data_IF_941664618680
#
_entry.id   IF_941664618680
#
_cell.length_a   1.000
_cell.length_b   1.000
_cell.length_c   1.000
_cell.angle_alpha   90.00
_cell.angle_beta   90.00
_cell.angle_gamma   90.00
#
_symmetry.space_group_name_H-M   'P 1'
#
loop_
_entity.id
_entity.type
_entity.pdbx_description
1 polymer ?
#
# COMPACT_ATOMS: atom_id res chain seq x y z
N UNK A 1 -27.75 -19.71 -24.24
CA UNK A 1 -27.80 -18.36 -24.01
C UNK A 1 -26.98 -18.34 -22.50
N UNK A 2 -26.15 -17.09 -22.06
CA UNK A 2 -24.86 -16.76 -21.35
C UNK A 2 -26.24 -16.33 -20.13
N UNK A 3 -25.73 -16.61 -18.60
CA UNK A 3 -26.41 -16.27 -17.21
C UNK A 3 -26.83 -14.82 -17.28
N UNK A 4 -27.52 -14.28 -17.22
CA UNK A 4 -27.88 -12.76 -17.28
C UNK A 4 -27.67 -12.44 -15.63
N UNK A 5 -28.65 -13.12 -14.88
CA UNK A 5 -29.08 -13.19 -13.52
C UNK A 5 -28.34 -13.70 -12.23
N UNK A 6 -28.04 -12.83 -11.73
CA UNK A 6 -27.47 -13.10 -10.24
C UNK A 6 -27.68 -12.52 -9.09
N UNK A 7 -27.13 -13.02 -7.72
CA UNK A 7 -27.37 -12.96 -6.20
C UNK A 7 -26.62 -11.07 -6.07
N UNK A 8 -25.39 -11.70 -6.58
CA UNK A 8 -23.95 -10.66 -6.22
C UNK A 8 -23.53 -10.37 -7.68
N UNK A 9 -23.10 -8.88 -8.22
CA UNK A 9 -22.24 -8.68 -8.89
C UNK A 9 -21.36 -7.71 -8.74
N UNK A 10 -19.85 -8.24 -8.56
CA UNK A 10 -18.60 -7.51 -8.13
C UNK A 10 -18.16 -6.99 -9.67
N UNK A 11 -17.61 -5.39 -8.95
CA UNK A 11 -17.30 -4.62 -10.60
C UNK A 11 -15.92 -4.14 -10.49
N UNK A 12 -14.46 -5.33 -11.32
CA UNK A 12 -13.66 -5.16 -11.00
C UNK A 12 -13.00 -6.46 -9.33
N UNK A 13 -11.89 -6.82 -10.20
CA UNK A 13 -11.22 -8.10 -9.71
C UNK A 13 -10.45 -7.87 -8.53
N UNK A 14 -9.56 -6.80 -8.08
CA UNK A 14 -8.42 -6.12 -7.16
C UNK A 14 -8.43 -7.31 -6.01
N UNK A 15 -8.24 -6.94 -5.40
CA UNK A 15 -8.28 -7.83 -3.77
C UNK A 15 -9.58 -7.34 -2.80
N UNK A 16 -10.26 -6.34 -3.03
CA UNK A 16 -11.18 -6.36 -2.40
C UNK A 16 -12.28 -7.11 -3.37
N UNK A 17 -12.46 -6.92 -4.63
CA UNK A 17 -13.03 -7.83 -5.57
C UNK A 17 -13.27 -9.08 -5.53
N UNK A 18 -12.14 -10.06 -5.80
CA UNK A 18 -11.51 -11.46 -5.50
C UNK A 18 -12.51 -12.02 -4.40
N UNK A 19 -11.93 -11.23 -3.08
CA UNK A 19 -11.76 -11.93 -2.02
C UNK A 19 -13.76 -11.58 -1.40
N UNK A 20 -14.26 -10.98 -1.73
CA UNK A 20 -16.05 -10.57 -1.78
C UNK A 20 -16.86 -11.86 -2.55
N UNK A 21 -16.13 -11.72 -3.81
CA UNK A 21 -16.56 -12.58 -4.63
C UNK A 21 -16.47 -14.34 -4.25
N UNK A 22 -15.02 -14.35 -3.46
CA UNK A 22 -15.35 -16.20 -3.09
C UNK A 22 -15.99 -16.06 -2.05
N UNK A 23 -16.19 -15.13 -1.13
CA UNK A 23 -17.25 -14.60 0.60
C UNK A 23 -18.08 -14.82 0.09
N UNK A 24 -18.72 -14.26 -1.35
CA UNK A 24 -19.94 -14.36 -1.69
C UNK A 24 -20.57 -15.94 -1.88
N UNK A 25 -19.94 -16.51 -2.68
CA UNK A 25 -20.14 -17.78 -3.41
C UNK A 25 -20.14 -18.65 -2.01
N UNK A 26 -19.06 -18.37 -1.20
CA UNK A 26 -19.42 -19.35 0.41
C UNK A 26 -20.43 -19.34 1.22
N UNK A 27 -21.25 -18.07 1.32
CA UNK A 27 -22.29 -17.73 1.83
C UNK A 27 -23.65 -18.30 1.07
N UNK A 28 -23.24 -18.82 -0.17
CA UNK A 28 -24.45 -19.22 -0.61
C UNK A 28 -24.91 -18.76 -1.74
N UNK A 29 -24.44 -17.36 -2.38
CA UNK A 29 -24.87 -16.55 -3.17
C UNK A 29 -24.17 -16.92 -5.01
N UNK A 30 -24.85 -16.73 -5.65
CA UNK A 30 -24.69 -16.71 -7.29
C UNK A 30 -24.52 -15.96 -7.78
N UNK A 31 -23.14 -16.18 -7.95
CA UNK A 31 -22.51 -14.70 -7.95
C UNK A 31 -21.43 -14.82 -9.64
N UNK A 32 -21.39 -13.28 -9.81
CA UNK A 32 -20.21 -13.00 -10.81
C UNK A 32 -19.44 -11.84 -10.56
N UNK A 33 -18.16 -11.94 -11.31
CA UNK A 33 -17.18 -10.58 -11.15
C UNK A 33 -16.73 -9.88 -12.32
N UNK A 34 -17.22 -8.94 -12.43
CA UNK A 34 -16.63 -8.30 -13.73
C UNK A 34 -15.39 -8.11 -13.98
N UNK A 35 -14.04 -7.95 -14.73
CA UNK A 35 -12.89 -7.13 -14.70
C UNK A 35 -12.81 -7.43 -16.62
N UNK A 36 -11.76 -6.19 -16.77
CA UNK A 36 -11.81 -5.21 -17.67
C UNK A 36 -10.42 -5.51 -18.76
N UNK A 37 -9.65 -5.69 -17.15
CA UNK A 37 -8.21 -6.28 -17.82
C UNK A 37 -7.90 -7.57 -17.13
N UNK A 38 -6.88 -7.46 -16.09
CA UNK A 38 -6.42 -9.36 -15.71
C UNK A 38 -6.68 -9.20 -13.98
N UNK A 39 -7.11 -10.15 -13.96
CA UNK A 39 -7.83 -10.56 -12.68
C UNK A 39 -6.80 -10.50 -11.52
N UNK A 40 -7.36 -10.20 -10.24
CA UNK A 40 -6.25 -10.00 -9.56
C UNK A 40 -6.09 -8.08 -9.35
N UNK A 41 -6.58 -7.77 -10.66
CA UNK A 41 -6.18 -5.89 -10.03
C UNK A 41 -4.85 -5.48 -10.00
N UNK A 42 -4.93 -4.37 -10.11
CA UNK A 42 -3.49 -3.35 -9.84
C UNK A 42 -2.64 -3.88 -8.67
N UNK A 43 -3.24 -4.44 -7.85
CA UNK A 43 -1.90 -5.29 -6.14
C UNK A 43 -1.07 -6.08 -7.17
N UNK A 44 -2.17 -7.22 -7.81
CA UNK A 44 -1.03 -8.30 -8.56
C UNK A 44 -0.58 -8.42 -9.82
N UNK A 45 -0.86 -7.36 -10.56
CA UNK A 45 -0.44 -7.05 -11.87
C UNK A 45 0.51 -5.99 -11.89
N UNK A 46 -0.01 -4.61 -11.13
CA UNK A 46 0.66 -3.66 -11.47
C UNK A 46 1.02 -2.54 -10.44
N UNK A 47 1.00 -3.55 -8.96
CA UNK A 47 1.07 -2.99 -7.90
C UNK A 47 1.86 -3.56 -6.65
N UNK A 48 1.67 -4.25 -5.73
CA UNK A 48 2.19 -4.68 -4.21
C UNK A 48 3.08 -5.62 -4.75
N UNK A 49 2.67 -6.69 -5.42
CA UNK A 49 3.86 -7.71 -5.26
C UNK A 49 4.60 -7.55 -6.75
N UNK A 50 4.16 -7.12 -7.59
CA UNK A 50 5.50 -6.90 -8.33
C UNK A 50 6.62 -6.20 -8.18
N UNK A 51 6.50 -5.21 -7.33
CA UNK A 51 7.05 -4.12 -6.95
C UNK A 51 8.23 -5.02 -5.37
N UNK A 52 7.18 -6.03 -4.60
CA UNK A 52 8.26 -6.95 -3.92
C UNK A 52 8.81 -7.29 -4.83
N UNK A 53 8.42 -7.74 -5.59
CA UNK A 53 9.63 -9.09 -6.41
C UNK A 53 10.37 -8.27 -6.91
N UNK A 54 10.92 -6.62 -7.21
CA UNK A 54 11.75 -5.65 -7.78
C UNK A 54 12.66 -5.70 -6.93
N UNK A 55 11.87 -5.42 -5.38
CA UNK A 55 12.06 -4.94 -4.03
C UNK A 55 13.15 -6.18 -3.57
N UNK A 56 12.62 -7.47 -3.88
CA UNK A 56 13.30 -8.65 -3.43
C UNK A 56 14.72 -8.70 -4.41
N UNK A 57 14.56 -8.40 -5.22
CA UNK A 57 16.25 -8.51 -6.29
C UNK A 57 16.81 -7.78 -6.03
N UNK A 58 16.21 -5.99 -5.49
CA UNK A 58 17.19 -5.43 -4.71
C UNK A 58 18.08 -5.48 -4.07
N UNK A 59 16.97 -5.92 -3.03
CA UNK A 59 18.30 -6.46 -1.61
C UNK A 59 18.77 -7.87 -1.84
N UNK A 60 18.92 -8.67 -2.64
CA UNK A 60 19.99 -10.00 -2.94
C UNK A 60 20.87 -9.48 -3.62
N UNK A 61 20.69 -8.29 -4.33
CA UNK A 61 21.99 -7.40 -5.06
C UNK A 61 22.69 -6.85 -4.13
N UNK A 62 22.10 -5.61 -3.20
CA UNK A 62 22.34 -5.39 -2.33
C UNK A 62 23.51 -5.86 -1.46
N UNK A 63 22.88 -7.73 -0.99
CA UNK A 63 23.40 -8.37 -0.01
C UNK A 63 24.94 -9.29 -0.75
N UNK A 64 24.98 -9.08 -2.55
CA UNK A 64 25.66 -9.47 -2.39
C UNK A 64 27.00 -8.59 -2.75
N UNK A 65 26.56 -7.48 -3.00
CA UNK A 65 27.61 -5.97 -2.60
C UNK A 65 28.13 -5.94 -1.62
N UNK A 66 27.76 -6.05 -0.46
CA UNK A 66 28.23 -6.31 1.11
C UNK A 66 28.86 -7.61 1.57
N UNK A 67 29.08 -8.92 0.82
CA UNK A 67 28.81 -10.72 0.76
C UNK A 67 30.47 -10.32 1.48
N UNK A 68 31.47 -9.31 1.54
CA UNK A 68 32.34 -9.25 2.54
C UNK A 68 32.50 -9.20 3.88
N UNK A 69 31.60 -8.49 3.92
CA UNK A 69 30.87 -8.07 5.14
C UNK A 69 30.89 -9.97 6.62
N UNK A 70 30.16 -10.82 5.28
CA UNK A 70 29.96 -11.91 5.84
C UNK A 70 30.88 -13.09 5.18
N UNK A 71 32.00 -12.60 5.44
CA UNK A 71 33.46 -13.31 4.94
C UNK A 71 33.28 -14.04 2.86
N UNK A 72 32.72 -13.66 2.88
CA UNK A 72 32.16 -14.11 1.39
C UNK A 72 32.75 -13.26 -0.01
N UNK A 73 32.84 -13.66 -0.93
CA UNK A 73 33.67 -12.50 -2.21
C UNK A 73 32.59 -13.42 -3.19
N UNK A 74 32.28 -11.87 -4.19
CA UNK A 74 31.05 -11.73 -4.79
C UNK A 74 31.38 -10.94 -6.14
N UNK A 75 30.98 -10.36 -7.27
CA UNK A 75 31.58 -9.66 -8.25
C UNK A 75 29.94 -9.59 -9.00
N UNK A 76 29.13 -8.99 -7.88
CA UNK A 76 27.55 -8.72 -8.40
C UNK A 76 27.63 -8.11 -9.96
N UNK A 77 26.85 -8.53 -10.86
CA UNK A 77 25.83 -8.11 -11.93
C UNK A 77 24.57 -8.50 -11.94
N UNK A 78 23.93 -7.21 -12.77
CA UNK A 78 22.34 -7.42 -12.90
C UNK A 78 22.02 -7.75 -14.47
N UNK A 79 20.96 -8.20 -14.86
CA UNK A 79 20.34 -8.11 -15.68
C UNK A 79 18.66 -7.46 -15.47
N UNK A 80 18.73 -6.22 -16.02
CA UNK A 80 17.19 -5.74 -15.42
C UNK A 80 16.21 -6.34 -16.16
N UNK A 81 16.34 -7.02 -17.92
CA UNK A 81 15.36 -8.06 -18.33
C UNK A 81 15.03 -8.93 -17.66
N UNK A 82 16.06 -9.60 -17.29
CA UNK A 82 15.67 -10.78 -15.98
C UNK A 82 14.83 -10.30 -14.95
N UNK A 83 15.37 -9.22 -14.28
CA UNK A 83 14.44 -8.77 -12.50
C UNK A 83 13.04 -8.64 -13.45
N UNK A 84 12.76 -7.79 -14.50
CA UNK A 84 11.57 -7.30 -14.84
C UNK A 84 11.06 -8.57 -15.25
N UNK A 85 11.56 -9.71 -16.19
CA UNK A 85 10.65 -10.57 -16.37
C UNK A 85 10.42 -11.51 -15.16
N UNK A 86 11.00 -12.12 -14.15
CA UNK A 86 10.85 -12.42 -12.86
C UNK A 86 9.44 -11.25 -12.49
N UNK A 87 9.65 -10.49 -12.38
CA UNK A 87 8.33 -9.82 -11.78
C UNK A 87 7.22 -10.12 -12.45
N UNK A 88 7.43 -9.77 -13.74
CA UNK A 88 5.77 -10.17 -14.38
C UNK A 88 5.97 -11.88 -14.74
N UNK A 89 6.61 -12.40 -14.43
CA UNK A 89 5.60 -14.31 -14.27
C UNK A 89 5.65 -14.40 -12.76
N UNK A 90 5.89 -13.80 -11.91
CA UNK A 90 5.10 -13.99 -10.43
C UNK A 90 3.48 -13.03 -10.48
N UNK A 91 3.77 -11.87 -11.16
CA UNK A 91 1.98 -11.36 -11.46
C UNK A 91 1.44 -12.37 -12.57
N UNK A 92 1.61 -12.93 -13.53
CA UNK A 92 0.55 -13.65 -14.11
C UNK A 92 0.67 -15.05 -13.48
N UNK A 93 1.35 -15.69 -12.26
CA UNK A 93 1.33 -16.98 -11.74
C UNK A 93 -0.06 -16.56 -10.64
N UNK A 94 0.29 -15.22 -9.68
CA UNK A 94 -0.99 -15.09 -9.37
C UNK A 94 -2.50 -14.55 -9.76
N UNK A 95 -2.12 -14.24 -10.72
CA UNK A 95 -3.49 -13.85 -12.06
C UNK A 95 -4.24 -15.11 -12.34
N UNK A 96 -3.26 -16.34 -12.55
CA UNK A 96 -3.62 -17.41 -13.18
C UNK A 96 -4.32 -17.91 -11.70
N UNK A 97 -3.62 -18.09 -10.34
CA UNK A 97 -4.47 -18.89 -9.39
C UNK A 97 -5.72 -17.67 -9.10
N UNK A 98 -5.89 -16.66 -9.36
CA UNK A 98 -7.60 -15.94 -8.73
C UNK A 98 -8.22 -16.57 -10.25
N UNK A 99 -7.75 -16.82 -11.22
CA UNK A 99 -8.71 -17.64 -12.44
C UNK A 99 -9.03 -19.11 -11.63
N UNK A 100 -8.19 -19.65 -11.32
CA UNK A 100 -8.29 -20.68 -10.68
C UNK A 100 -9.17 -20.99 -9.28
N UNK A 101 -9.13 -19.46 -8.10
CA UNK A 101 -9.79 -19.78 -7.20
C UNK A 101 -11.25 -18.98 -7.55
N UNK A 102 -11.51 -18.58 -8.57
CA UNK A 102 -13.04 -18.24 -9.24
C UNK A 102 -14.07 -19.56 -9.68
N UNK A 103 -12.96 -20.21 -10.60
CA UNK A 103 -13.49 -21.48 -11.06
C UNK A 103 -13.97 -22.54 -9.57
N UNK A 104 -13.00 -22.94 -8.79
CA UNK A 104 -12.94 -23.36 -7.40
C UNK A 104 -14.46 -22.94 -6.90
N UNK A 105 -14.40 -22.16 -6.89
CA UNK A 105 -15.55 -21.08 -6.00
C UNK A 105 -16.87 -20.73 -6.89
N UNK A 106 -17.04 -21.51 -8.24
CA UNK A 106 -18.29 -21.29 -9.10
C UNK A 106 -18.53 -19.80 -9.30
N UNK A 107 -17.84 -18.55 -8.93
CA UNK A 107 -17.89 -17.41 -9.76
C UNK A 107 -17.67 -17.31 -10.74
N UNK A 108 -18.62 -16.34 -11.86
CA UNK A 108 -18.78 -16.25 -13.00
C UNK A 108 -18.02 -15.07 -13.32
N UNK A 109 -17.08 -15.67 -14.38
CA UNK A 109 -16.01 -13.88 -14.73
C UNK A 109 -16.87 -13.55 -16.15
N UNK A 110 -17.11 -12.57 -15.92
CA UNK A 110 -17.75 -11.58 -17.05
C UNK A 110 -15.72 -10.65 -17.57
N UNK A 111 -15.22 -10.55 -18.64
CA UNK A 111 -14.44 -9.80 -19.44
C UNK A 111 -15.48 -8.66 -20.13
N UNK A 112 -14.82 -7.06 -19.40
CA UNK A 112 -15.29 -6.22 -19.80
C UNK A 112 -15.52 -5.33 -19.50
N UNK A 113 -15.95 -3.57 -19.78
CA UNK A 113 -16.02 -2.56 -18.96
C UNK A 113 -17.66 -2.50 -18.16
N UNK A 114 -17.49 -2.62 -17.06
CA UNK A 114 -19.25 -1.98 -16.65
C UNK A 114 -19.71 -0.53 -16.29
N UNK A 115 -20.64 -0.56 -17.57
CA UNK A 115 -21.50 0.71 -17.04
C UNK A 115 -23.14 0.62 -16.22
N UNK A 116 -23.51 1.67 -15.70
CA UNK A 116 -24.33 1.19 -14.77
C UNK A 116 -25.79 2.02 -15.58
N UNK A 117 -27.04 1.40 -14.69
CA UNK A 117 -27.77 2.17 -14.98
C UNK A 117 -29.21 1.90 -14.01
N UNK A 118 -30.11 2.87 -13.57
CA UNK A 118 -31.39 2.69 -12.83
C UNK A 118 -32.05 1.10 -12.94
N UNK A 119 -32.40 0.19 -11.64
CA UNK A 119 -32.72 -0.96 -11.85
C UNK A 119 -33.48 -1.01 -10.83
N UNK A 120 -35.35 -2.04 -10.41
CA UNK A 120 -35.61 -2.12 -9.68
C UNK A 120 -34.95 -2.19 -8.24
N UNK A 121 -34.09 -3.25 -7.73
CA UNK A 121 -33.69 -3.77 -6.60
C UNK A 121 -32.30 -3.24 -6.44
N UNK A 122 -31.57 -3.43 -7.76
CA UNK A 122 -30.18 -2.63 -7.85
C UNK A 122 -30.12 -2.10 -9.16
N UNK A 123 -28.68 -1.08 -9.22
CA UNK A 123 -28.43 -0.84 -10.44
C UNK A 123 -28.22 -2.50 -11.56
N UNK A 124 -28.92 -1.75 -13.04
CA UNK A 124 -28.64 -2.78 -14.07
C UNK A 124 -26.84 -2.79 -14.24
N UNK A 125 -26.75 -3.54 -14.42
CA UNK A 125 -25.17 -3.70 -15.02
C UNK A 125 -24.77 -4.23 -16.75
N UNK A 126 -24.15 -3.12 -17.11
CA UNK A 126 -24.51 -3.43 -18.80
C UNK A 126 -22.53 -4.07 -19.31
N UNK A 127 -22.57 -4.78 -19.51
CA UNK A 127 -21.19 -4.99 -20.31
C UNK A 127 -21.31 -5.15 -21.86
N UNK A 128 -20.60 -5.05 -22.55
CA UNK A 128 -20.75 -5.07 -23.80
C UNK A 128 -22.14 -4.94 -24.32
N UNK A 129 -23.21 -4.07 -24.43
CA UNK A 129 -24.40 -4.19 -24.55
C UNK A 129 -25.53 -5.21 -23.97
N UNK A 130 -25.28 -5.80 -22.98
CA UNK A 130 -25.04 -6.93 -22.35
C UNK A 130 -26.23 -6.50 -20.91
N UNK A 131 -27.17 -6.69 -20.81
CA UNK A 131 -27.85 -6.18 -19.50
C UNK A 131 -27.67 -7.35 -18.46
N UNK A 132 -27.13 -7.42 -16.96
CA UNK A 132 -27.18 -8.35 -16.37
C UNK A 132 -27.40 -7.52 -15.04
N UNK A 133 -28.62 -8.55 -14.22
CA UNK A 133 -29.37 -8.10 -13.25
C UNK A 133 -28.74 -8.66 -12.08
N UNK A 134 -28.56 -8.02 -10.74
CA UNK A 134 -28.74 -9.00 -9.44
C UNK A 134 -29.30 -8.23 -8.32
N UNK A 135 -29.53 -8.59 -7.19
CA UNK A 135 -29.49 -8.07 -5.92
C UNK A 135 -28.99 -6.97 -5.10
N UNK A 136 -27.42 -7.29 -5.08
CA UNK A 136 -26.81 -6.76 -4.54
C UNK A 136 -25.52 -6.16 -5.85
N UNK A 137 -25.14 -5.18 -6.26
CA UNK A 137 -23.70 -4.64 -6.89
C UNK A 137 -22.87 -4.19 -6.06
N UNK A 138 -21.65 -4.27 -6.13
CA UNK A 138 -20.64 -3.90 -5.54
C UNK A 138 -19.56 -3.33 -6.23
N UNK A 139 -18.81 -2.28 -6.28
CA UNK A 139 -18.45 -1.57 -7.20
C UNK A 139 -16.91 -1.45 -6.22
N UNK A 140 -15.78 -2.70 -7.14
CA UNK A 140 -14.21 -2.54 -6.06
C UNK A 140 -13.80 -2.23 -7.64
N UNK A 141 -13.74 -1.55 -8.51
CA UNK A 141 -13.24 -0.48 -9.41
C UNK A 141 -11.41 -0.11 -9.37
N UNK A 142 -11.30 0.63 -7.74
CA UNK A 142 -10.01 0.41 -7.45
C UNK A 142 -9.67 1.79 -7.62
N UNK A 143 -8.06 2.22 -7.70
CA UNK A 143 -7.89 3.66 -8.47
C UNK A 143 -6.97 3.54 -9.43
N UNK A 144 -6.16 4.72 -9.75
CA UNK A 144 -5.13 4.80 -10.88
C UNK A 144 -4.35 5.83 -10.13
N UNK A 145 -3.42 6.19 -10.56
CA UNK A 145 -2.33 7.02 -10.52
C UNK A 145 -2.65 8.39 -10.76
N UNK A 146 -2.38 9.35 -9.87
CA UNK A 146 -3.28 11.27 -10.42
C UNK A 146 -1.78 11.68 -11.01
N UNK A 147 -2.47 12.43 -11.72
CA UNK A 147 -1.53 13.04 -12.79
C UNK A 147 -2.22 15.09 -12.44
N UNK A 148 -1.28 15.66 -12.58
CA UNK A 148 -1.04 16.98 -12.40
C UNK A 148 -0.87 18.10 -14.09
N UNK A 149 -1.25 17.65 -14.82
CA UNK A 149 -1.47 18.65 -16.04
C UNK A 149 -0.57 19.70 -16.11
N UNK A 150 -1.22 20.75 -14.78
CA UNK A 150 -0.77 22.15 -14.69
C UNK A 150 0.87 22.22 -14.29
N UNK A 151 1.14 21.44 -13.73
CA UNK A 151 2.66 21.13 -13.29
C UNK A 151 3.62 20.32 -14.46
N UNK A 152 2.89 19.82 -15.63
CA UNK A 152 3.59 18.96 -16.76
C UNK A 152 3.54 17.79 -15.86
N UNK A 153 2.69 17.20 -15.29
CA UNK A 153 3.08 15.88 -13.99
C UNK A 153 2.09 15.06 -14.90
N UNK A 154 2.30 14.72 -16.29
CA UNK A 154 1.25 14.00 -17.27
C UNK A 154 2.00 12.68 -17.46
N UNK A 155 1.69 11.54 -17.20
CA UNK A 155 2.37 10.28 -17.54
C UNK A 155 2.55 10.35 -19.24
N UNK A 156 3.59 10.26 -19.89
CA UNK A 156 4.17 9.81 -21.19
C UNK A 156 4.55 8.58 -22.00
N UNK A 157 4.37 7.73 -20.75
CA UNK A 157 4.91 6.08 -20.85
C UNK A 157 6.72 6.43 -21.02
N UNK A 158 7.48 7.44 -21.77
CA UNK A 158 8.55 7.00 -22.26
C UNK A 158 9.55 8.09 -20.57
N UNK A 159 9.28 9.05 -20.57
CA UNK A 159 10.26 10.09 -19.75
C UNK A 159 9.62 10.05 -18.23
N UNK A 160 8.49 10.55 -18.23
CA UNK A 160 6.97 10.88 -17.30
C UNK A 160 6.58 9.72 -17.28
N UNK A 161 7.13 8.60 -15.80
CA UNK A 161 6.04 7.54 -15.20
C UNK A 161 5.41 7.72 -14.32
N UNK A 162 4.34 6.57 -14.23
CA UNK A 162 3.76 6.24 -13.22
C UNK A 162 4.62 5.14 -12.24
N UNK A 163 3.96 4.31 -11.30
CA UNK A 163 4.12 3.30 -11.16
C UNK A 163 4.04 2.15 -12.28
N UNK A 164 3.25 1.97 -13.06
CA UNK A 164 3.26 1.04 -14.03
C UNK A 164 4.62 0.42 -15.06
N UNK A 165 5.03 1.80 -15.70
CA UNK A 165 6.42 2.26 -16.89
C UNK A 165 7.16 1.75 -15.47
N UNK A 166 7.01 2.57 -14.47
CA UNK A 166 8.60 2.17 -13.52
C UNK A 166 8.62 0.50 -13.02
N UNK A 167 7.74 0.12 -13.03
CA UNK A 167 7.69 -1.68 -13.06
C UNK A 167 8.40 -2.34 -14.04
N UNK A 168 8.39 -1.56 -15.34
CA UNK A 168 8.99 -2.53 -16.52
C UNK A 168 9.73 -1.39 -16.91
N UNK A 169 11.18 -0.95 -16.52
CA UNK A 169 11.72 -0.02 -17.19
C UNK A 169 12.32 -1.08 -18.31
N UNK A 170 12.70 -0.07 -19.30
CA UNK A 170 13.47 -0.70 -20.66
C UNK A 170 15.29 -0.23 -20.57
N UNK A 171 15.70 0.79 -19.97
CA UNK A 171 16.63 0.88 -19.49
C UNK A 171 16.77 1.27 -18.14
N UNK A 172 17.82 1.06 -17.05
CA UNK A 172 18.02 1.56 -15.52
C UNK A 172 18.75 3.31 -16.27
N UNK A 173 17.63 4.14 -15.56
CA UNK A 173 18.21 5.77 -15.60
C UNK A 173 19.42 5.69 -14.83
N UNK A 174 20.06 6.89 -14.92
CA UNK A 174 21.10 7.22 -14.36
C UNK A 174 20.86 8.43 -13.58
N UNK A 175 19.67 9.52 -13.82
CA UNK A 175 19.31 10.21 -13.29
C UNK A 175 17.76 10.58 -12.90
N UNK A 176 17.78 9.83 -11.93
CA UNK A 176 15.83 9.69 -11.24
C UNK A 176 15.17 10.53 -10.67
N UNK A 177 14.36 11.26 -10.94
CA UNK A 177 13.23 12.06 -10.09
C UNK A 177 12.20 11.79 -9.50
N UNK A 178 11.45 11.46 -8.59
CA UNK A 178 11.03 10.74 -7.93
C UNK A 178 9.72 11.73 -7.43
N UNK A 179 8.57 11.94 -7.61
CA UNK A 179 7.84 13.30 -6.92
C UNK A 179 6.93 12.72 -6.27
N UNK A 180 6.70 12.81 -5.25
CA UNK A 180 5.90 12.72 -3.90
C UNK A 180 6.79 11.26 -2.67
N UNK A 181 6.50 11.28 -1.59
CA UNK A 181 7.63 10.82 -0.55
C UNK A 181 6.79 9.74 0.04
N UNK A 182 5.56 9.53 -0.37
CA UNK A 182 4.74 8.14 0.55
C UNK A 182 5.31 6.73 -0.28
N UNK A 183 4.40 6.10 0.53
CA UNK A 183 5.16 4.38 0.61
C UNK A 183 5.77 4.20 -1.47
N UNK A 184 4.92 4.39 -2.67
CA UNK A 184 5.10 4.00 -3.60
C UNK A 184 6.48 5.26 -3.94
N UNK A 185 6.71 6.15 -3.88
CA UNK A 185 7.72 7.21 -4.13
C UNK A 185 9.13 6.59 -3.35
N UNK A 186 9.02 5.93 -1.98
CA UNK A 186 10.16 5.50 -1.48
C UNK A 186 10.30 3.98 -1.86
N UNK A 187 9.48 3.28 -1.96
CA UNK A 187 9.53 1.83 -2.86
C UNK A 187 10.65 1.90 -3.99
N UNK A 188 10.43 2.74 -4.84
CA UNK A 188 10.74 2.87 -6.27
C UNK A 188 12.24 3.70 -6.30
N UNK A 189 11.99 5.08 -5.50
CA UNK A 189 13.51 5.63 -5.12
C UNK A 189 14.46 4.69 -4.36
N UNK A 190 14.11 3.26 -3.63
CA UNK A 190 14.63 2.41 -3.03
C UNK A 190 15.30 1.28 -3.86
N UNK A 191 14.50 0.97 -5.47
CA UNK A 191 14.52 -0.25 -5.87
C UNK A 191 15.54 0.16 -6.89
N UNK A 192 15.44 1.70 -7.35
CA UNK A 192 16.72 2.51 -8.65
C UNK A 192 17.67 2.57 -8.10
N UNK A 193 17.71 3.26 -6.65
CA UNK A 193 19.05 3.52 -5.86
C UNK A 193 20.14 2.57 -5.54
N UNK A 194 19.45 1.29 -5.77
CA UNK A 194 20.03 0.25 -4.84
C UNK A 194 20.63 -0.47 -6.41
N UNK A 195 20.44 -0.31 -7.49
CA UNK A 195 20.76 -0.44 -8.70
C UNK A 195 21.95 0.86 -9.53
N UNK A 196 22.34 1.44 -8.55
CA UNK A 196 23.01 2.72 -8.42
C UNK A 196 22.39 4.32 -9.58
N UNK A 197 21.07 4.03 -9.64
CA UNK A 197 20.63 5.48 -10.07
C UNK A 197 20.91 6.37 -8.94
N UNK A 198 21.39 7.78 -9.54
CA UNK A 198 21.11 9.43 -9.19
C UNK A 198 20.03 9.20 -8.42
N UNK A 199 19.65 9.16 -7.38
CA UNK A 199 17.75 9.42 -7.01
C UNK A 199 17.44 10.31 -6.57
N UNK A 200 16.60 11.42 -7.20
CA UNK A 200 16.55 12.60 -6.00
C UNK A 200 14.66 12.24 -5.96
N UNK A 201 14.37 12.83 -4.47
CA UNK A 201 12.87 12.71 -3.99
C UNK A 201 12.60 13.76 -3.71
N UNK A 202 11.51 14.29 -4.21
CA UNK A 202 10.97 15.85 -3.78
C UNK A 202 9.04 15.96 -3.52
N UNK A 203 9.41 16.30 -2.16
CA UNK A 203 8.12 16.10 -1.30
C UNK A 203 7.42 18.04 -0.93
N UNK A 204 6.23 17.81 -0.98
CA UNK A 204 5.54 19.33 -1.06
C UNK A 204 5.51 19.38 0.57
N UNK A 205 5.47 18.40 1.37
CA UNK A 205 5.53 18.47 2.71
C UNK A 205 6.92 18.83 3.17
N UNK A 206 7.13 19.00 4.60
CA UNK A 206 8.46 19.06 5.69
C UNK A 206 8.94 17.76 5.62
N UNK A 207 8.07 16.61 5.56
CA UNK A 207 9.14 15.45 5.84
C UNK A 207 8.43 14.14 4.55
N UNK A 208 9.62 13.40 4.49
CA UNK A 208 9.08 12.16 3.28
C UNK A 208 8.14 10.96 4.32
N UNK A 209 7.58 10.00 4.23
CA UNK A 209 6.56 9.42 4.59
C UNK A 209 5.96 9.78 5.73
N UNK A 210 5.09 10.94 4.86
CA UNK A 210 4.13 11.69 5.80
C UNK A 210 2.85 11.26 6.69
N UNK A 211 2.68 9.74 6.59
CA UNK A 211 1.19 9.10 7.26
C UNK A 211 1.65 8.69 8.36
N UNK A 212 3.50 8.79 8.33
CA UNK A 212 4.19 7.64 9.52
C UNK A 212 4.22 9.04 10.33
N UNK A 213 4.40 8.13 11.71
CA UNK A 213 5.14 9.04 12.95
C UNK A 213 6.39 9.30 12.51
N UNK A 214 6.57 10.92 12.93
CA UNK A 214 7.10 11.75 12.95
C UNK A 214 9.12 11.60 12.75
N UNK A 215 8.84 10.64 14.06
CA UNK A 215 10.26 10.16 14.50
C UNK A 215 10.92 8.99 13.32
N UNK A 216 9.83 8.12 13.30
CA UNK A 216 10.53 7.41 12.02
C UNK A 216 10.69 8.23 10.75
N UNK A 217 9.84 8.55 10.28
CA UNK A 217 10.00 9.62 8.92
C UNK A 217 10.87 10.20 9.08
N UNK A 218 11.64 10.92 10.04
CA UNK A 218 13.07 11.54 10.50
C UNK A 218 14.16 10.28 10.35
N UNK A 219 14.16 8.79 11.09
CA UNK A 219 14.99 7.87 10.40
C UNK A 219 14.92 7.19 9.30
N UNK A 220 14.14 7.49 8.64
CA UNK A 220 13.87 7.21 7.45
C UNK A 220 14.69 7.68 6.53
N UNK A 221 14.47 9.11 6.76
CA UNK A 221 15.33 10.61 5.71
C UNK A 221 16.62 9.95 5.94
N UNK A 222 17.15 10.24 7.49
CA UNK A 222 18.47 9.67 7.77
C UNK A 222 18.79 8.60 7.07
N UNK A 223 18.21 7.25 7.45
CA UNK A 223 19.11 6.10 6.49
C UNK A 223 19.17 6.05 4.30
N UNK A 224 17.94 7.17 4.19
CA UNK A 224 18.01 7.18 2.72
C UNK A 224 19.15 8.28 2.38
N UNK A 225 19.32 9.56 3.05
CA UNK A 225 20.35 9.98 2.95
C UNK A 225 21.95 9.46 3.35
N UNK A 226 21.74 8.60 4.23
CA UNK A 226 23.24 8.30 4.86
C UNK A 226 23.63 7.48 2.32
N UNK A 227 22.65 6.48 2.17
CA UNK A 227 22.61 5.57 1.23
C UNK A 227 23.17 6.53 -0.32
N UNK A 228 23.04 7.62 0.01
CA UNK A 228 23.17 8.55 -1.11
C UNK A 228 21.94 9.44 -2.02
N UNK A 229 20.45 9.23 -1.31
CA UNK A 229 19.45 9.85 -1.92
C UNK A 229 19.46 11.46 -1.66
N UNK A 230 19.31 12.08 -2.94
CA UNK A 230 18.79 13.61 -2.55
C UNK A 230 17.36 14.00 -2.33
N UNK A 231 17.32 13.86 -0.87
CA UNK A 231 15.91 14.51 -0.82
C UNK A 231 15.39 15.98 -0.42
N UNK A 232 14.47 16.33 -1.10
CA UNK A 232 13.84 18.24 -1.09
C UNK A 232 12.67 17.92 -0.40
N UNK A 233 12.66 17.97 0.50
CA UNK A 233 11.12 18.49 1.33
C UNK A 233 10.61 20.14 1.09
N UNK A 234 9.52 20.32 1.76
CA UNK A 234 9.05 21.65 0.92
C UNK A 234 9.21 22.25 -0.04
N UNK A 235 8.86 20.94 -0.74
CA UNK A 235 9.00 21.58 -2.42
C UNK A 235 8.45 21.10 -3.73
N UNK A 236 8.04 22.30 -4.26
CA UNK A 236 7.40 21.65 -5.66
C UNK A 236 7.81 21.40 -6.51
N UNK A 237 7.47 20.66 -6.97
CA UNK A 237 8.16 20.12 -8.97
C UNK A 237 7.34 20.75 -9.75
N UNK A 238 7.77 21.05 -11.11
CA UNK A 238 7.04 21.26 -12.35
C UNK A 238 8.41 20.51 -13.53
N UNK A 239 7.83 19.79 -14.60
CA UNK A 239 8.63 19.30 -15.44
C UNK A 239 8.05 19.13 -16.74
N UNK A 240 9.22 19.25 -18.11
CA UNK A 240 8.77 19.44 -19.25
C UNK A 240 9.66 18.47 -19.47
N UNK A 241 9.16 17.61 -20.50
CA UNK A 241 10.27 16.61 -21.02
C UNK A 241 10.34 16.93 -22.36
N UNK A 242 11.45 16.26 -22.59
CA UNK A 242 12.53 17.30 -23.98
C UNK A 242 12.97 16.09 -24.78
N UNK A 243 13.78 15.71 -25.59
CA UNK A 243 14.28 14.79 -26.59
C UNK A 243 14.83 14.03 -26.07
N UNK A 244 15.31 14.04 -24.92
CA UNK A 244 16.66 13.06 -24.37
C UNK A 244 16.42 12.72 -22.72
N UNK A 245 15.16 13.49 -22.16
CA UNK A 245 14.75 13.28 -20.66
C UNK A 245 14.32 14.73 -19.97
N UNK A 246 14.12 14.56 -19.15
CA UNK A 246 12.74 15.74 -18.67
C UNK A 246 13.87 16.84 -17.58
N UNK A 247 13.74 18.21 -18.33
CA UNK A 247 13.93 19.36 -17.23
C UNK A 247 12.89 19.42 -16.01
N UNK A 248 13.34 19.64 -15.00
CA UNK A 248 12.20 19.86 -13.67
C UNK A 248 12.82 21.29 -13.36
N UNK A 249 12.13 21.95 -13.01
CA UNK A 249 12.00 23.20 -12.20
C UNK A 249 11.34 23.18 -10.58
N UNK A 250 12.19 22.74 -9.77
CA UNK A 250 12.45 22.58 -8.09
C UNK A 250 12.11 23.57 -7.59
N UNK A 251 10.99 24.34 -7.11
CA UNK A 251 10.65 25.55 -5.67
C UNK A 251 10.57 25.35 -4.91
N UNK A 252 11.09 26.03 -3.73
CA UNK A 252 10.91 25.47 -2.60
C UNK A 252 11.48 27.05 -2.01
N UNK A 253 10.50 27.64 -0.78
CA UNK A 253 10.49 28.85 -0.29
C UNK A 253 10.56 30.00 -1.60
N UNK A 254 10.04 29.97 -2.26
CA UNK A 254 10.39 31.30 -3.17
C UNK A 254 11.34 30.87 -4.16
N UNK A 255 12.25 29.89 -3.93
CA UNK A 255 13.45 29.80 -4.58
C UNK A 255 13.27 28.51 -5.61
N UNK A 256 13.42 28.77 -7.11
CA UNK A 256 13.55 27.64 -8.12
C UNK A 256 15.07 27.11 -8.40
N UNK A 257 15.10 26.08 -8.44
CA UNK A 257 16.20 25.81 -9.38
C UNK A 257 16.01 24.20 -10.64
N UNK A 258 16.58 24.18 -11.22
CA UNK A 258 16.34 23.80 -12.49
C UNK A 258 17.52 22.20 -12.89
N UNK A 259 16.79 21.29 -13.35
CA UNK A 259 17.88 19.95 -12.89
C UNK A 259 17.18 19.15 -14.23
N UNK A 260 18.29 18.61 -14.53
CA UNK A 260 17.54 17.20 -16.17
C UNK A 260 17.78 16.35 -15.45
N UNK A 261 16.98 15.52 -15.78
CA UNK A 261 16.67 13.95 -15.42
C UNK A 261 16.46 13.21 -16.63
N UNK A 262 16.81 11.53 -16.42
CA UNK A 262 16.49 10.81 -17.47
C UNK A 262 15.21 10.80 -17.85
N UNK A 263 14.87 10.17 -16.00
CA UNK A 263 13.50 9.98 -16.29
C UNK A 263 12.69 10.45 -14.54
N UNK A 264 11.40 10.51 -14.72
CA UNK A 264 10.30 10.59 -13.48
C UNK A 264 9.47 9.83 -13.07
N UNK A 265 9.41 9.81 -11.94
CA UNK A 265 8.09 8.75 -11.17
C UNK A 265 7.49 9.79 -10.97
N UNK A 266 5.70 9.73 -11.66
CA UNK A 266 4.70 10.31 -10.08
C UNK A 266 4.25 9.01 -9.16
N UNK A 267 4.23 9.94 -7.53
CA UNK A 267 4.02 9.11 -6.70
C UNK A 267 3.14 9.99 -5.75
N UNK A 268 2.49 10.88 -6.69
CA UNK A 268 1.16 12.30 -6.15
C UNK A 268 0.14 11.87 -5.60
N UNK A 269 -0.32 10.50 -5.42
CA UNK A 269 -1.62 10.16 -5.27
C UNK A 269 -2.11 9.31 -5.94
N UNK A 270 -2.85 9.26 -5.70
CA UNK A 270 -4.12 8.27 -6.61
C UNK A 270 -5.57 8.81 -6.58
N UNK A 271 -5.97 8.32 -7.44
CA UNK A 271 -7.47 9.05 -7.86
C UNK A 271 -8.63 7.89 -8.49
N UNK A 272 -9.53 7.68 -7.46
CA UNK A 272 -10.57 6.62 -8.00
C UNK A 272 -11.11 6.24 -9.15
N UNK A 273 -11.53 5.05 -9.46
CA UNK A 273 -11.90 4.93 -11.22
C UNK A 273 -13.56 4.57 -11.03
N UNK A 274 -13.94 5.82 -10.77
CA UNK A 274 -15.78 6.35 -11.16
C UNK A 274 -16.04 7.24 -12.33
N UNK A 275 -15.30 7.45 -12.94
CA UNK A 275 -15.75 7.71 -14.62
C UNK A 275 -16.37 6.93 -15.47
N UNK A 276 -17.52 7.48 -16.21
CA UNK A 276 -17.90 6.53 -17.18
C UNK A 276 -18.80 5.39 -17.11
N UNK A 277 -19.12 5.49 -15.63
CA UNK A 277 -19.78 4.16 -14.91
C UNK A 277 -21.34 4.81 -14.74
N UNK A 278 -21.38 5.73 -15.23
CA UNK A 278 -23.22 6.48 -15.32
C UNK A 278 -23.18 6.28 -13.22
N UNK A 279 -22.77 6.71 -12.71
CA UNK A 279 -22.62 6.55 -11.13
C UNK A 279 -23.38 7.84 -10.64
N UNK A 280 -23.57 9.52 -11.62
CA UNK A 280 -24.12 10.57 -11.07
C UNK A 280 -25.06 10.33 -11.29
N UNK A 281 -25.80 10.04 -12.27
CA UNK A 281 -26.96 9.43 -12.81
C UNK A 281 -27.77 8.77 -11.94
N UNK A 282 -27.40 7.85 -10.92
CA UNK A 282 -28.23 6.96 -10.13
C UNK A 282 -27.35 7.80 -8.85
N UNK A 283 -27.35 8.94 -8.68
CA UNK A 283 -27.61 9.68 -7.30
C UNK A 283 -26.20 9.52 -6.19
N UNK A 284 -25.28 8.56 -6.60
CA UNK A 284 -23.96 7.87 -6.01
C UNK A 284 -23.25 9.00 -5.49
N UNK A 285 -22.97 9.28 -4.02
CA UNK A 285 -21.74 10.55 -4.22
C UNK A 285 -20.09 10.61 -3.71
N UNK A 286 -19.73 11.50 -4.78
CA UNK A 286 -18.10 10.97 -5.25
C UNK A 286 -17.53 12.18 -4.53
N UNK A 287 -16.96 12.30 -3.65
CA UNK A 287 -15.57 13.31 -2.88
C UNK A 287 -14.29 13.34 -3.23
N UNK A 288 -14.01 14.02 -4.35
CA UNK A 288 -12.40 13.93 -5.05
C UNK A 288 -11.81 12.80 -5.89
N UNK A 289 -13.07 12.19 -6.11
CA UNK A 289 -12.99 11.14 -7.14
C UNK A 289 -13.08 9.51 -6.10
N UNK A 290 -13.47 9.81 -5.17
CA UNK A 290 -13.53 8.55 -4.39
C UNK A 290 -14.94 8.86 -3.71
N UNK A 291 -15.64 7.28 -3.70
CA UNK A 291 -17.24 7.16 -3.32
C UNK A 291 -17.52 7.05 -2.26
N UNK A 292 -18.30 8.09 -1.29
CA UNK A 292 -18.58 7.61 -0.16
C UNK A 292 -19.98 6.74 0.13
N UNK A 293 -19.34 6.08 0.96
CA UNK A 293 -19.83 5.14 1.96
C UNK A 293 -19.98 5.02 3.06
N UNK A 294 -21.30 4.51 3.85
CA UNK A 294 -20.98 3.93 5.43
C UNK A 294 -20.01 3.09 6.12
N UNK A 295 -20.70 2.59 6.98
CA UNK A 295 -19.36 1.68 7.47
C UNK A 295 -19.50 0.14 6.96
N UNK A 296 -20.49 -0.12 6.32
CA UNK A 296 -21.22 -1.13 5.59
C UNK A 296 -20.67 -1.43 4.44
N UNK A 297 -20.13 -0.01 3.69
CA UNK A 297 -19.99 -0.10 2.08
C UNK A 297 -21.09 0.21 1.49
N UNK A 298 -21.96 0.44 2.03
CA UNK A 298 -23.36 1.48 1.47
C UNK A 298 -23.43 2.24 1.05
N UNK A 299 -23.63 2.69 -0.84
CA UNK A 299 -23.08 3.78 -0.94
C UNK A 299 -24.68 5.27 -0.77
N UNK A 300 -25.73 4.53 -0.04
CA UNK A 300 -26.96 5.37 -0.15
C UNK A 300 -27.51 4.76 -1.64
N UNK A 301 -27.23 4.11 -2.24
CA UNK A 301 -28.23 3.96 -3.68
C UNK A 301 -28.55 2.45 -3.27
N UNK A 302 -30.44 1.80 -3.53
CA UNK A 302 -30.57 1.02 -2.95
C UNK A 302 -29.54 -0.53 -3.97
N UNK A 303 -29.17 -1.56 -3.02
CA UNK A 303 -28.78 -2.36 -3.87
C UNK A 303 -27.11 -2.15 -4.22
N UNK A 304 -26.45 -0.76 -3.91
CA UNK A 304 -25.80 -0.56 -4.40
C UNK A 304 -24.27 -0.35 -3.54
N UNK A 305 -23.21 -0.98 -3.59
CA UNK A 305 -22.21 -0.66 -2.64
C UNK A 305 -20.45 -0.32 -3.20
N UNK A 306 -19.72 0.13 -2.58
CA UNK A 306 -18.67 0.31 -3.10
C UNK A 306 -17.26 -0.10 -2.14
N UNK A 307 -16.15 -0.74 -2.19
CA UNK A 307 -15.25 -1.21 -1.66
C UNK A 307 -13.79 -0.68 -2.09
N UNK A 308 -12.94 -0.66 -1.64
CA UNK A 308 -11.29 -0.48 -1.75
C UNK A 308 -11.05 0.95 -2.14
N UNK A 309 -10.18 1.26 -3.39
CA UNK A 309 -9.61 2.47 -3.48
C UNK A 309 -10.29 3.13 -4.22
N UNK A 310 -11.06 2.84 -4.59
CA UNK A 310 -12.50 3.66 -5.15
C UNK A 310 -13.17 4.41 -3.61
N UNK A 311 -13.00 4.22 -2.44
CA UNK A 311 -13.37 5.15 -1.23
C UNK A 311 -12.38 5.43 -0.73
N UNK A 312 -12.89 5.93 0.60
CA UNK A 312 -12.16 6.85 1.50
C UNK A 312 -10.81 5.93 1.29
N UNK A 313 -9.43 6.25 2.13
CA UNK A 313 -8.45 6.14 2.57
C UNK A 313 -8.36 5.24 3.93
N UNK A 314 -7.72 4.31 3.95
CA UNK A 314 -6.25 4.06 3.51
C UNK A 314 -6.38 3.45 2.39
N UNK A 315 -5.53 3.36 1.12
CA UNK A 315 -5.54 2.85 0.10
C UNK A 315 -4.72 1.73 0.22
N UNK A 316 -5.47 0.20 0.60
CA UNK A 316 -4.52 -0.71 1.13
C UNK A 316 -5.28 -1.95 0.64
N UNK A 317 -4.69 -3.08 0.04
CA UNK A 317 -5.31 -4.17 -0.59
C UNK A 317 -6.02 -4.96 0.64
N UNK A 318 -5.53 -5.01 1.82
CA UNK A 318 -5.65 -5.80 3.08
C UNK A 318 -7.12 -4.98 3.35
N UNK A 319 -7.26 -3.60 3.12
CA UNK A 319 -8.12 -2.94 4.03
C UNK A 319 -9.85 -3.32 2.68
N UNK A 320 -9.12 -3.06 2.04
CA UNK A 320 -10.38 -3.38 0.22
C UNK A 320 -10.82 -4.97 0.85
N UNK A 321 -10.04 -6.01 0.83
CA UNK A 321 -10.49 -7.27 1.23
C UNK A 321 -11.41 -7.86 2.72
N UNK A 322 -10.93 -6.75 3.57
CA UNK A 322 -12.19 -7.05 4.97
C UNK A 322 -13.29 -6.08 4.51
N UNK A 323 -13.03 -4.92 4.04
CA UNK A 323 -14.11 -4.18 3.74
C UNK A 323 -15.16 -5.11 2.84
N UNK A 324 -14.56 -5.70 1.73
CA UNK A 324 -15.55 -6.61 1.21
C UNK A 324 -16.14 -7.89 1.88
N UNK A 325 -15.58 -8.43 2.81
CA UNK A 325 -16.39 -9.15 3.78
C UNK A 325 -17.13 -8.90 4.49
N UNK A 326 -16.73 -7.98 5.11
CA UNK A 326 -17.94 -7.19 5.84
C UNK A 326 -18.94 -6.75 4.93
N UNK A 327 -19.06 -6.18 4.23
CA UNK A 327 -19.70 -5.80 3.18
C UNK A 327 -21.12 -6.88 3.30
N UNK A 328 -20.18 -8.27 2.22
CA UNK A 328 -20.74 -9.22 2.22
C UNK A 328 -21.78 -10.05 2.95
N UNK A 329 -20.98 -10.01 4.49
CA UNK A 329 -21.56 -10.98 5.63
C UNK A 329 -23.23 -9.95 5.86
N UNK A 330 -22.77 -8.81 6.25
CA UNK A 330 -24.13 -7.89 6.51
C UNK A 330 -24.92 -8.02 5.46
N UNK A 331 -24.59 -7.87 3.88
CA UNK A 331 -25.49 -8.09 3.23
C UNK A 331 -26.52 -9.51 3.50
N UNK A 332 -25.58 -10.60 3.47
CA UNK A 332 -26.06 -12.12 4.10
C UNK A 332 -27.38 -11.90 4.88
N UNK A 333 -27.14 -10.72 6.04
CA UNK A 333 -27.81 -10.47 7.31
C UNK A 333 -26.97 -10.87 8.57
N UNK A 334 -25.86 -11.01 8.27
CA UNK A 334 -24.83 -11.33 9.26
C UNK A 334 -24.88 -10.03 10.08
N UNK A 335 -24.04 -9.88 11.47
CA UNK A 335 -23.26 -8.83 12.33
C UNK A 335 -22.22 -8.09 12.44
N UNK A 336 -21.56 -8.24 11.50
CA UNK A 336 -19.98 -8.25 11.78
C UNK A 336 -19.66 -6.98 12.14
N UNK A 337 -18.52 -6.77 12.91
CA UNK A 337 -18.08 -5.04 13.27
C UNK A 337 -17.47 -4.55 12.65
N UNK A 338 -17.78 -3.16 12.30
CA UNK A 338 -17.19 -2.53 11.37
C UNK A 338 -15.77 -2.38 11.21
N UNK A 339 -15.38 -1.71 10.17
CA UNK A 339 -13.55 -2.24 9.83
C UNK A 339 -13.31 -1.00 11.44
N UNK A 340 -12.01 -0.63 12.23
CA UNK A 340 -11.42 -0.23 12.64
C UNK A 340 -10.07 0.55 11.70
N UNK A 341 -10.88 1.63 11.38
CA UNK A 341 -9.41 2.50 10.67
C UNK A 341 -8.16 2.54 10.88
N UNK A 342 -8.26 2.75 12.63
CA UNK A 342 -7.02 2.96 13.45
C UNK A 342 -6.25 1.79 13.57
N UNK A 343 -7.24 0.37 13.48
CA UNK A 343 -6.35 -1.32 13.34
C UNK A 343 -6.23 -1.86 12.37
N UNK A 344 -5.82 -0.87 11.55
CA UNK A 344 -5.40 -0.97 9.87
C UNK A 344 -3.73 -0.72 10.00
N UNK A 345 -2.64 -1.93 9.65
CA UNK A 345 -1.92 -1.78 9.64
C UNK A 345 -1.05 -1.32 8.16
N UNK A 346 0.06 -0.49 8.41
CA UNK A 346 0.27 0.46 6.90
C UNK A 346 2.17 -0.26 7.16
N UNK A 347 2.71 -0.55 5.43
CA UNK A 347 3.87 -1.46 5.30
C UNK A 347 4.53 -0.46 3.80
N UNK A 348 5.78 0.08 4.43
CA UNK A 348 6.74 0.16 3.38
C UNK A 348 7.73 -0.50 3.16
N UNK A 349 7.65 -1.35 1.62
CA UNK A 349 8.84 -1.94 2.07
C UNK A 349 10.31 -1.71 1.06
N UNK A 350 10.89 -0.50 1.45
CA UNK A 350 11.73 0.06 1.14
C UNK A 350 12.86 -0.56 1.54
N UNK A 351 14.07 0.10 1.41
CA UNK A 351 15.46 -0.41 2.95
C UNK A 351 15.63 0.91 3.32
N UNK A 352 15.80 0.60 4.60
CA UNK A 352 15.32 0.10 6.09
C UNK A 352 13.71 0.19 5.86
N UNK A 353 12.80 -1.29 5.54
CA UNK A 353 11.72 -1.20 6.21
C UNK A 353 11.01 -0.22 7.01
N UNK A 354 9.70 0.15 6.47
CA UNK A 354 9.19 0.63 7.36
C UNK A 354 7.57 0.63 7.50
N UNK A 355 6.91 -0.57 8.90
CA UNK A 355 5.77 -0.27 9.38
C UNK A 355 5.01 0.12 10.69
N UNK A 356 3.75 0.48 10.24
CA UNK A 356 3.17 1.06 11.33
C UNK A 356 1.72 0.53 11.60
N UNK A 357 1.10 0.55 12.45
CA UNK A 357 -0.76 0.65 12.80
C UNK A 357 -0.98 1.40 14.28
N UNK A 358 -2.39 1.72 14.38
CA UNK A 358 -2.84 2.59 15.18
C UNK A 358 -2.37 4.33 15.14
N UNK A 359 -2.21 4.85 16.26
CA UNK A 359 -2.20 6.49 16.16
C UNK A 359 -0.45 6.97 16.26
N UNK A 360 -0.46 7.41 15.38
CA UNK A 360 1.20 8.34 15.86
C UNK A 360 1.25 9.24 17.27
N UNK A 361 2.61 9.28 18.04
CA UNK A 361 2.44 9.85 18.84
C UNK A 361 1.41 11.31 18.92
N UNK A 362 1.25 12.28 17.64
CA UNK A 362 0.81 13.54 17.63
C UNK A 362 -0.78 13.24 17.52
N UNK A 363 -1.34 11.89 16.78
CA UNK A 363 -2.54 11.48 16.53
C UNK A 363 -2.93 11.29 17.55
N UNK A 364 -2.14 10.65 18.74
CA UNK A 364 -3.08 10.18 20.24
C UNK A 364 -2.77 11.27 21.15
N UNK A 365 -2.22 12.21 21.00
CA UNK A 365 -2.23 13.28 22.05
C UNK A 365 -3.40 14.24 21.63
N UNK A 366 -3.33 14.69 19.89
CA UNK A 366 -4.41 15.60 19.74
C UNK A 366 -5.79 14.63 19.87
N UNK A 367 -6.24 13.34 20.02
CA UNK A 367 -7.10 12.67 20.65
C UNK A 367 -7.48 12.77 21.78
N UNK A 368 -6.58 13.49 22.87
CA UNK A 368 -6.60 13.54 24.42
C UNK A 368 -6.18 12.54 25.14
N UNK A 369 -5.47 11.46 24.56
CA UNK A 369 -4.97 10.30 25.47
C UNK A 369 -3.99 11.21 25.97
N UNK A 370 -3.80 10.30 27.32
CA UNK A 370 -2.21 10.87 27.96
C UNK A 370 -1.70 9.50 27.63
N UNK A 371 -0.53 9.73 27.16
CA UNK A 371 0.69 8.50 26.84
C UNK A 371 1.54 8.22 27.13
N UNK A 372 2.01 7.08 27.23
CA UNK A 372 3.29 6.76 27.45
C UNK A 372 3.98 6.08 26.00
N UNK A 373 5.47 6.16 25.83
CA UNK A 373 5.90 6.04 24.71
C UNK A 373 7.15 5.29 24.85
N UNK A 374 7.20 4.03 24.16
CA UNK A 374 8.67 2.87 24.66
C UNK A 374 9.02 3.30 23.15
N UNK A 375 10.55 3.66 23.29
CA UNK A 375 11.00 2.99 22.36
C UNK A 375 12.26 1.74 22.29
N UNK A 376 12.54 1.24 21.45
CA UNK A 376 13.90 0.02 21.65
C UNK A 376 14.66 0.48 20.02
N UNK A 377 15.98 0.58 19.99
CA UNK A 377 16.37 0.54 18.55
C UNK A 377 17.34 -0.74 18.13
N UNK A 378 17.32 -1.33 17.16
CA UNK A 378 17.74 -2.17 16.86
C UNK A 378 19.20 -2.28 17.16
N UNK A 379 20.13 -1.37 17.32
CA UNK A 379 21.45 -2.00 17.82
C UNK A 379 21.32 -2.65 19.55
N UNK A 380 20.50 -2.35 19.99
CA UNK A 380 20.04 -3.29 21.55
C UNK A 380 19.82 -4.97 20.90
N UNK A 381 19.54 -5.40 20.13
CA UNK A 381 19.16 -6.33 19.54
C UNK A 381 19.77 -7.63 19.05
N UNK A 382 20.37 -8.74 19.84
CA UNK A 382 21.29 -9.57 19.36
C UNK A 382 21.29 -10.19 18.04
N UNK A 383 19.84 -10.46 17.58
CA UNK A 383 19.99 -10.91 15.66
C UNK A 383 20.08 -10.08 14.83
N UNK A 384 19.53 -8.71 15.67
CA UNK A 384 19.43 -7.45 13.99
C UNK A 384 21.44 -7.44 14.16
N UNK A 385 22.23 -7.65 15.39
CA UNK A 385 23.50 -7.49 14.80
C UNK A 385 24.01 -8.44 14.20
N UNK A 386 23.76 -9.93 14.48
CA UNK A 386 24.08 -11.18 13.53
C UNK A 386 23.33 -10.99 12.27
N UNK A 387 22.54 -10.68 11.84
CA UNK A 387 21.92 -10.32 10.50
C UNK A 387 22.33 -9.10 9.79
N UNK A 388 23.66 -8.21 10.50
CA UNK A 388 24.02 -7.37 9.64
C UNK A 388 23.11 -5.66 9.91
N UNK A 389 22.25 -5.76 10.42
CA UNK A 389 21.27 -5.01 10.13
C UNK A 389 20.54 -4.47 11.83
N UNK A 390 21.77 -3.68 12.51
CA UNK A 390 21.66 -3.13 13.18
C UNK A 390 21.04 -1.25 13.19
N UNK A 391 20.74 -1.14 12.16
CA UNK A 391 19.56 -0.04 11.70
C UNK A 391 18.10 0.16 12.43
N UNK A 392 17.57 0.70 13.10
CA UNK A 392 16.37 0.72 13.12
C UNK A 392 15.84 1.39 14.70
N UNK A 393 14.47 1.09 14.54
CA UNK A 393 13.55 1.42 15.78
C UNK A 393 12.55 0.81 15.93
N UNK A 394 11.95 0.33 16.88
CA UNK A 394 10.60 -0.22 17.05
C UNK A 394 10.05 0.92 18.38
N UNK A 395 9.02 1.47 18.23
CA UNK A 395 8.28 2.61 18.68
C UNK A 395 7.19 1.98 19.29
N UNK A 396 6.62 2.23 20.35
CA UNK A 396 5.06 1.70 20.93
C UNK A 396 4.48 2.60 21.82
N UNK A 397 3.10 3.13 21.63
CA UNK A 397 2.24 4.20 22.33
C UNK A 397 0.89 3.70 23.08
N UNK A 398 1.01 4.03 24.32
CA UNK A 398 -0.08 2.97 25.38
C UNK A 398 -0.75 4.38 25.95
N UNK A 399 -1.55 4.11 25.93
CA UNK A 399 -2.88 5.13 27.24
C UNK A 399 -2.42 5.01 28.11
N UNK A 400 -1.71 6.19 29.21
CA UNK A 400 -1.74 6.05 30.64
C UNK A 400 -2.87 5.23 31.56
N UNK A 401 -4.13 5.34 30.96
CA UNK A 401 -4.99 5.32 32.25
C UNK A 401 -5.46 3.88 32.25
N UNK A 402 -5.39 3.37 30.99
CA UNK A 402 -6.16 1.85 30.49
C UNK A 402 -4.97 0.84 30.50
N UNK A 403 -3.72 1.19 29.91
CA UNK A 403 -2.43 0.44 29.45
C UNK A 403 -2.74 -0.06 27.92
N UNK A 404 -3.82 0.50 27.31
CA UNK A 404 -3.72 0.02 25.70
C UNK A 404 -3.16 0.71 25.19
N UNK A 405 -2.49 -0.63 24.12
CA UNK A 405 -1.30 -0.28 22.86
C UNK A 405 -2.49 0.75 21.69
N UNK A 406 -1.99 1.82 21.57
CA UNK A 406 -2.68 3.17 20.83
C UNK A 406 -1.86 2.88 19.66
N UNK A 407 -1.00 2.64 19.47
CA UNK A 407 -0.18 2.53 18.13
C UNK A 407 1.20 2.09 18.07
N UNK A 408 1.79 1.72 16.81
CA UNK A 408 3.07 0.71 16.86
C UNK A 408 4.08 1.18 15.73
N UNK A 409 5.42 1.83 15.63
CA UNK A 409 5.83 2.77 14.57
C UNK A 409 7.08 2.03 14.53
N UNK A 410 7.40 1.50 13.56
CA UNK A 410 8.49 0.31 13.36
C UNK A 410 9.59 1.17 11.69
N UNK A 411 11.07 0.94 12.35
CA UNK A 411 11.78 1.01 10.94
C UNK A 411 12.82 0.33 11.11
N UNK A 412 12.95 -0.31 10.01
CA UNK A 412 14.71 -1.23 10.35
C UNK A 412 14.10 -2.38 9.28
N UNK A 413 15.19 -3.80 9.41
CA UNK A 413 14.86 -4.98 8.91
C UNK A 413 13.51 -5.89 8.98
N UNK A 414 12.47 -6.73 8.43
CA UNK A 414 11.57 -6.93 8.55
C UNK A 414 10.57 -7.13 9.62
N UNK A 415 10.46 -5.20 9.93
CA UNK A 415 9.64 -4.69 10.06
C UNK A 415 8.20 -4.86 9.42
N UNK A 416 8.03 -4.94 8.28
CA UNK A 416 6.41 -5.36 7.49
C UNK A 416 5.87 -6.53 8.05
N UNK A 417 7.02 -7.64 8.61
CA UNK A 417 6.28 -9.16 8.95
C UNK A 417 6.36 -9.05 10.74
N UNK A 418 7.38 -8.23 11.05
CA UNK A 418 6.90 -7.83 13.08
C UNK A 418 5.72 -6.96 13.15
N UNK A 419 5.07 -6.21 12.33
CA UNK A 419 3.76 -5.03 12.94
C UNK A 419 2.70 -6.02 12.98
N UNK A 420 2.71 -7.14 12.63
CA UNK A 420 1.72 -8.40 12.98
C UNK A 420 1.34 -8.74 14.67
N UNK A 421 2.46 -9.00 14.79
CA UNK A 421 2.32 -8.95 16.60
C UNK A 421 1.72 -7.87 16.97
N UNK A 422 1.67 -6.53 16.90
CA UNK A 422 0.84 -5.45 17.91
C UNK A 422 -0.15 -5.61 17.13
N UNK A 423 -0.30 -5.44 15.78
CA UNK A 423 -1.81 -5.44 15.20
C UNK A 423 -2.95 -6.86 15.57
N UNK A 424 -2.40 -7.83 16.22
CA UNK A 424 -3.14 -8.63 17.05
C UNK A 424 -3.42 -8.28 18.56
N UNK A 425 -2.49 -7.96 18.66
CA UNK A 425 -2.36 -7.39 20.15
C UNK A 425 -3.55 -6.14 20.39
N UNK A 426 -3.08 -5.26 19.49
CA UNK A 426 -4.45 -4.35 19.35
C UNK A 426 -5.94 -4.97 19.28
N UNK A 427 -5.79 -5.63 18.32
CA UNK A 427 -7.39 -6.31 18.28
C UNK A 427 -7.87 -7.38 19.19
N UNK A 428 -7.20 -7.53 20.05
CA UNK A 428 -7.64 -8.48 21.26
C UNK A 428 -7.68 -7.65 22.54
N UNK A 429 -7.32 -6.15 22.50
CA UNK A 429 -7.72 -4.94 23.40
C UNK A 429 -6.40 -5.31 24.70
N UNK A 430 -5.10 -5.99 23.81
CA UNK A 430 -4.19 -6.15 24.99
C UNK A 430 -3.53 -5.20 25.53
N UNK A 431 -3.22 -5.18 27.04
CA UNK A 431 -2.46 -4.19 27.43
C UNK A 431 -1.24 -4.02 27.90
N UNK A 432 -0.42 -3.14 28.08
CA UNK A 432 1.05 -3.06 28.32
C UNK A 432 1.42 -4.52 29.24
N UNK A 433 0.64 -4.99 30.45
CA UNK A 433 0.69 -6.08 31.25
C UNK A 433 0.75 -7.61 30.20
N UNK A 434 -0.25 -7.97 29.29
CA UNK A 434 0.05 -8.76 28.97
C UNK A 434 1.24 -8.78 27.76
N UNK A 435 1.40 -8.11 27.28
CA UNK A 435 2.48 -7.61 26.26
C UNK A 435 3.87 -8.11 27.24
N UNK A 436 4.45 -7.37 28.28
CA UNK A 436 5.20 -7.44 29.07
C UNK A 436 5.63 -9.02 29.73
N UNK A 437 4.47 -9.72 29.58
CA UNK A 437 4.12 -11.05 30.53
C UNK A 437 4.84 -11.89 29.54
N UNK A 438 4.11 -11.74 28.34
CA UNK A 438 4.28 -12.49 27.00
C UNK A 438 6.09 -13.19 26.62
N UNK A 439 5.98 -13.99 26.48
CA UNK A 439 7.02 -14.85 26.50
C UNK A 439 7.74 -14.99 24.86
N UNK A 440 8.60 -13.91 24.30
CA UNK A 440 9.37 -13.81 22.83
C UNK A 440 10.17 -14.89 23.02
N UNK A 441 9.83 -15.53 21.65
CA UNK A 441 11.61 -16.63 21.43
C UNK A 441 12.67 -16.23 21.49
N UNK A 442 14.26 -16.53 21.81
CA UNK A 442 15.20 -16.33 21.31
C UNK A 442 16.08 -17.26 20.86
N UNK A 443 16.69 -16.72 19.66
CA UNK A 443 17.22 -15.12 19.40
C UNK A 443 16.49 -14.87 18.29
N UNK A 444 15.87 -13.90 18.11
CA UNK A 444 14.91 -13.15 17.11
C UNK A 444 14.70 -11.64 17.37
N UNK A 445 14.15 -11.24 16.46
CA UNK A 445 13.51 -9.81 15.95
C UNK A 445 12.92 -9.13 17.05
N UNK A 446 11.79 -10.46 16.72
CA UNK A 446 10.60 -9.92 17.77
C UNK A 446 10.73 -9.28 19.45
N UNK A 447 11.72 -10.39 19.78
CA UNK A 447 12.09 -9.56 21.29
C UNK A 447 12.83 -7.79 20.97
N UNK A 448 12.59 -7.81 20.33
CA UNK A 448 12.46 -5.51 20.54
C UNK A 448 10.98 -5.22 20.34
N UNK A 449 10.08 -6.29 20.23
CA UNK A 449 8.71 -5.31 20.39
C UNK A 449 8.31 -5.66 21.95
N UNK A 450 9.01 -6.90 22.36
CA UNK A 450 8.95 -6.77 24.06
C UNK A 450 9.58 -5.56 24.76
N UNK A 451 11.24 -5.36 24.61
CA UNK A 451 11.38 -4.29 24.52
C UNK A 451 10.91 -3.01 24.89
N UNK A 452 10.60 -2.98 23.66
CA UNK A 452 10.31 -1.35 23.42
C UNK A 452 8.93 -1.22 24.36
N UNK A 453 7.58 -2.51 24.64
CA UNK A 453 6.99 -2.47 25.74
C UNK A 453 7.80 -2.61 27.27
N UNK A 454 8.80 -2.87 27.55
CA UNK A 454 9.34 -2.45 28.96
C UNK A 454 9.59 -0.95 28.92
N UNK A 455 10.38 -0.44 27.76
CA UNK A 455 11.06 0.94 27.42
C UNK A 455 10.02 2.12 28.06
N UNK A 456 8.77 1.97 27.37
CA UNK A 456 7.63 2.98 28.40
C UNK A 456 7.12 3.12 29.53
N UNK A 457 7.57 2.15 30.38
CA UNK A 457 7.44 1.84 31.56
C UNK A 457 8.22 1.73 32.43
N UNK A 458 9.97 2.37 31.57
CA UNK A 458 11.17 2.18 32.49
C UNK A 458 11.99 0.82 33.17
N UNK A 459 11.40 -0.28 32.29
CA UNK A 459 11.53 -1.66 32.89
C UNK A 459 12.70 -2.16 31.37
N UNK A 460 13.49 -1.30 30.75
CA UNK A 460 14.20 -2.18 29.69
C UNK A 460 15.32 -2.54 30.13
N UNK A 461 15.77 -3.44 29.63
CA UNK A 461 16.55 -4.69 30.08
C UNK A 461 17.82 -4.55 29.35
N UNK A 462 17.94 -4.76 28.22
CA UNK A 462 19.14 -4.95 27.04
C UNK A 462 19.43 -3.32 26.60
N UNK A 463 18.85 -2.08 26.85
CA UNK A 463 19.20 -0.74 26.38
C UNK A 463 19.25 -0.12 27.21
#
# INVERSE_FOLDING_TARGET
>A
MSETSFDVIIIGSGPGGYVTAIRASQLGFKTAIIEKEDLGGVCLNWGCIPTKALLRSAEVYHNMQHAADYGLSASPQFDLKAIVARSRKIAGQLSGGIKHLMKKNKVTVIAGFATLKAGQDAPIVIVDGTDYTAKHVILATGARARSIPQAGLEPDGKFIWTAREAMVPDTMPKKLLVIGSGAIGMEFASFYDAFGADVTVVEMVDRILPAEDAEISKMARKAFEKRGLTIKTETQASVKAGAQGVTATLTSKGKSETAEFDRVILAVGIVGNVEDMGLEALGVKIDRSHITVDEYSFTGVKGLYAIGDVTTPPWLAHKASHEGIICIEKIAGGNPHPLDANAIPGCTYCHPQVASVGYTEAQAKEAGYDIKVGRFPFIGNGKAIALGEPEGLIKTIFDTKSGELLGAHMIGAEVTELIQGYTVAQKLETTEHELMETVFPHPTLSEMMHEAVLDAYDRTIHF
#
